data_IF_296215949762
#
_entry.id   IF_296215949762
#
_cell.length_a   1.000
_cell.length_b   1.000
_cell.length_c   1.000
_cell.angle_alpha   90.00
_cell.angle_beta   90.00
_cell.angle_gamma   90.00
#
_symmetry.space_group_name_H-M   'P 1'
#
loop_
_entity.id
_entity.type
_entity.pdbx_description
1 polymer ?
#
# COMPACT_ATOMS: atom_id res chain seq x y z
N UNK A 1 21.90 11.81 -36.67
CA UNK A 1 21.47 11.48 -36.11
C UNK A 1 20.34 12.56 -35.07
N UNK A 2 18.52 12.94 -35.57
CA UNK A 2 18.06 13.84 -34.71
C UNK A 2 18.71 13.53 -33.02
N UNK A 3 18.40 14.78 -32.77
CA UNK A 3 18.48 14.92 -30.97
C UNK A 3 16.75 14.33 -30.56
N UNK A 4 16.81 13.91 -29.96
CA UNK A 4 15.40 13.47 -29.24
C UNK A 4 14.96 15.09 -28.28
N UNK A 5 13.85 15.12 -28.88
CA UNK A 5 13.33 16.24 -27.87
C UNK A 5 13.44 15.78 -26.00
N UNK A 6 13.32 16.71 -25.78
CA UNK A 6 13.76 16.54 -23.74
C UNK A 6 12.24 15.89 -23.49
N UNK A 7 10.77 16.14 -24.44
CA UNK A 7 9.97 15.95 -24.17
C UNK A 7 9.75 14.47 -24.40
N UNK A 8 10.59 14.11 -25.44
CA UNK A 8 10.38 12.45 -25.38
C UNK A 8 11.02 11.55 -24.40
N UNK A 9 12.67 12.36 -24.20
CA UNK A 9 13.18 11.73 -22.67
C UNK A 9 12.48 11.87 -22.18
N UNK A 10 12.18 12.99 -21.37
CA UNK A 10 11.12 12.32 -19.98
C UNK A 10 9.98 11.79 -20.31
N UNK A 11 9.28 11.43 -21.71
CA UNK A 11 8.31 10.20 -21.95
C UNK A 11 8.89 8.97 -21.61
N UNK A 12 9.91 8.45 -22.45
CA UNK A 12 10.62 7.48 -22.11
C UNK A 12 11.52 6.90 -20.83
N UNK A 13 11.51 8.49 -19.55
CA UNK A 13 12.13 7.94 -18.46
C UNK A 13 11.03 7.68 -18.08
N UNK A 14 9.72 8.19 -18.13
CA UNK A 14 8.61 7.83 -17.29
C UNK A 14 7.70 6.22 -17.60
N UNK A 15 8.12 6.43 -19.03
CA UNK A 15 7.24 5.16 -19.56
C UNK A 15 8.60 3.86 -18.58
N UNK A 16 9.72 4.30 -18.69
CA UNK A 16 10.54 3.00 -17.95
C UNK A 16 10.45 2.39 -16.30
N UNK A 17 9.74 3.82 -15.39
CA UNK A 17 9.91 3.77 -14.46
C UNK A 17 8.32 3.23 -14.29
N UNK A 18 7.56 3.30 -15.16
CA UNK A 18 5.79 3.07 -15.72
C UNK A 18 5.98 1.44 -15.50
N UNK A 19 6.58 0.93 -16.13
CA UNK A 19 7.11 -0.55 -16.76
C UNK A 19 7.51 -1.21 -15.54
N UNK A 20 8.74 -0.61 -14.65
CA UNK A 20 9.07 -1.11 -13.29
C UNK A 20 7.97 -1.53 -12.02
N UNK A 21 7.64 -0.29 -11.92
CA UNK A 21 6.46 -0.06 -11.18
C UNK A 21 5.19 -1.12 -11.23
N UNK A 22 5.02 -1.59 -12.58
CA UNK A 22 3.69 -2.36 -13.05
C UNK A 22 4.52 -3.82 -12.63
N UNK A 23 5.67 -4.06 -12.85
CA UNK A 23 6.58 -5.25 -12.46
C UNK A 23 5.99 -5.41 -11.26
N UNK A 24 6.40 -4.81 -10.11
CA UNK A 24 6.33 -4.86 -8.85
C UNK A 24 4.91 -4.87 -8.68
N UNK A 25 3.94 -3.99 -8.94
CA UNK A 25 2.61 -4.25 -8.44
C UNK A 25 1.64 -5.12 -8.95
N UNK A 26 2.26 -6.33 -10.21
CA UNK A 26 2.28 -7.28 -10.13
C UNK A 26 2.50 -8.60 -9.36
N UNK A 27 3.69 -8.70 -8.48
CA UNK A 27 3.99 -9.38 -7.58
C UNK A 27 3.00 -9.09 -6.15
N UNK A 28 2.70 -7.68 -6.43
CA UNK A 28 1.77 -7.52 -4.85
C UNK A 28 0.81 -7.77 -4.99
N UNK A 29 0.18 -7.97 -6.29
CA UNK A 29 -1.55 -7.86 -6.58
C UNK A 29 -1.60 -9.34 -6.39
N UNK A 30 -0.27 -10.52 -7.00
CA UNK A 30 -0.79 -11.69 -6.54
C UNK A 30 -1.12 -12.17 -5.30
N UNK A 31 0.05 -11.23 -4.36
CA UNK A 31 0.12 -11.55 -2.69
C UNK A 31 -1.39 -10.88 -2.11
N UNK A 32 -2.02 -10.06 -2.68
CA UNK A 32 -3.25 -9.01 -2.47
C UNK A 32 -4.47 -9.98 -2.69
N UNK A 33 -4.08 -10.74 -4.17
CA UNK A 33 -5.26 -11.96 -4.77
C UNK A 33 -5.20 -13.28 -3.41
N UNK A 34 -4.44 -13.35 -3.28
CA UNK A 34 -4.16 -14.59 -2.78
C UNK A 34 -4.64 -14.33 -0.80
N UNK A 35 -4.35 -13.02 -0.55
CA UNK A 35 -4.91 -12.79 0.94
C UNK A 35 -6.52 -12.39 0.99
N UNK A 36 -6.67 -12.04 -0.61
CA UNK A 36 -8.21 -11.88 -1.03
C UNK A 36 -9.11 -13.17 -0.97
N UNK A 37 -8.39 -14.13 -1.56
CA UNK A 37 -9.25 -15.57 -2.02
C UNK A 37 -9.30 -16.21 -0.30
N UNK A 38 -8.07 -16.04 0.49
CA UNK A 38 -7.86 -16.91 1.85
C UNK A 38 -9.14 -16.19 2.42
N UNK A 39 -9.14 -14.99 2.81
CA UNK A 39 -9.68 -13.88 3.62
C UNK A 39 -11.23 -14.13 3.61
N UNK A 40 -11.88 -14.10 1.92
CA UNK A 40 -13.20 -13.79 1.20
C UNK A 40 -13.68 -14.61 0.76
N UNK A 41 -12.77 -15.64 -0.38
CA UNK A 41 -13.52 -16.54 -1.12
C UNK A 41 -13.69 -17.77 -0.34
N UNK A 42 -12.63 -18.23 0.06
CA UNK A 42 -13.01 -19.24 0.55
C UNK A 42 -13.79 -19.44 2.31
N UNK A 43 -13.87 -18.31 2.55
CA UNK A 43 -14.87 -18.22 3.63
C UNK A 43 -16.18 -18.54 3.13
N UNK A 44 -16.44 -17.78 2.14
CA UNK A 44 -17.55 -17.43 1.66
C UNK A 44 -18.21 -18.90 0.78
N UNK A 45 -17.56 -19.45 0.47
CA UNK A 45 -17.23 -20.73 -0.43
C UNK A 45 -18.17 -21.84 0.79
N UNK A 46 -17.08 -21.66 2.00
CA UNK A 46 -17.45 -22.81 2.60
C UNK A 46 -18.61 -22.61 3.60
N UNK A 47 -19.15 -20.99 3.51
CA UNK A 47 -20.26 -21.05 4.37
C UNK A 47 -21.82 -21.28 3.39
N UNK A 48 -21.66 -20.96 2.35
CA UNK A 48 -22.62 -21.38 1.41
C UNK A 48 -22.83 -22.97 1.50
N UNK A 49 -21.74 -23.21 1.26
CA UNK A 49 -21.64 -25.05 1.69
C UNK A 49 -22.59 -25.65 2.61
N UNK A 50 -21.76 -25.57 3.59
CA UNK A 50 -22.66 -25.29 4.95
C UNK A 50 -23.83 -25.19 5.61
N UNK A 51 -23.81 -24.31 4.46
CA UNK A 51 -25.20 -23.58 4.48
C UNK A 51 -26.26 -24.62 3.63
N UNK A 52 -25.90 -25.09 2.42
CA UNK A 52 -26.21 -26.17 1.76
C UNK A 52 -26.80 -27.80 2.72
N UNK A 53 -25.53 -28.07 2.93
CA UNK A 53 -25.54 -29.21 3.29
C UNK A 53 -26.61 -29.29 5.13
N UNK A 54 -26.33 -27.84 5.70
CA UNK A 54 -27.72 -28.14 6.34
C UNK A 54 -28.62 -28.27 5.97
N UNK A 55 -29.50 -27.31 4.43
CA UNK A 55 -30.75 -27.57 3.94
C UNK A 55 -31.24 -29.06 3.39
N UNK A 56 -29.74 -29.93 3.28
CA UNK A 56 -30.11 -30.97 2.77
C UNK A 56 -30.00 -31.97 3.73
N UNK A 57 -30.20 -31.60 4.85
CA UNK A 57 -30.19 -32.58 6.18
C UNK A 57 -29.04 -33.17 6.01
N UNK A 58 -27.90 -32.88 5.52
CA UNK A 58 -27.02 -34.12 5.71
C UNK A 58 -26.25 -33.75 6.84
N UNK A 59 -26.29 -32.51 7.72
CA UNK A 59 -25.44 -31.87 8.83
C UNK A 59 -26.68 -31.86 9.81
N UNK A 60 -26.79 -32.02 10.82
CA UNK A 60 -27.54 -31.51 11.84
C UNK A 60 -27.36 -30.41 11.92
N UNK A 61 -28.68 -29.39 12.52
CA UNK A 61 -29.06 -27.84 12.54
C UNK A 61 -28.39 -27.24 13.79
N UNK A 62 -27.82 -27.90 14.49
CA UNK A 62 -26.60 -27.52 15.63
C UNK A 62 -25.37 -27.03 15.13
N UNK A 63 -24.64 -27.39 13.72
CA UNK A 63 -23.94 -26.99 12.86
C UNK A 63 -23.69 -25.73 13.02
N UNK A 64 -25.04 -24.65 12.31
CA UNK A 64 -25.65 -23.54 12.50
C UNK A 64 -23.99 -22.74 13.46
N UNK A 65 -24.79 -23.20 14.89
CA UNK A 65 -23.83 -22.54 16.13
C UNK A 65 -22.39 -21.90 15.40
N UNK A 66 -22.14 -22.95 14.96
CA UNK A 66 -20.14 -23.21 14.58
C UNK A 66 -20.06 -22.72 13.20
N UNK A 67 -20.67 -21.95 12.70
CA UNK A 67 -20.36 -21.32 11.27
C UNK A 67 -19.48 -19.51 11.10
N UNK A 68 -19.89 -19.17 12.12
CA UNK A 68 -19.46 -17.74 12.49
C UNK A 68 -17.80 -18.40 12.85
N UNK A 69 -17.97 -19.17 13.61
CA UNK A 69 -16.28 -19.75 13.81
C UNK A 69 -15.96 -19.76 12.70
N UNK A 70 -16.42 -20.66 11.30
CA UNK A 70 -15.84 -21.04 10.13
C UNK A 70 -15.33 -19.68 9.39
N UNK A 71 -15.81 -18.66 9.61
CA UNK A 71 -15.32 -17.03 8.78
C UNK A 71 -13.56 -17.18 9.76
N UNK A 72 -13.78 -17.44 10.77
CA UNK A 72 -12.57 -16.61 12.05
C UNK A 72 -11.36 -17.77 11.13
N UNK A 73 -11.75 -18.75 10.64
CA UNK A 73 -10.71 -20.21 11.02
C UNK A 73 -9.59 -19.17 9.65
N UNK A 74 -10.21 -19.06 8.75
CA UNK A 74 -9.14 -18.98 7.75
C UNK A 74 -8.32 -17.91 7.41
N UNK A 75 -9.05 -16.48 7.84
CA UNK A 75 -8.07 -15.43 8.48
C UNK A 75 -7.05 -16.11 9.00
N UNK A 76 -7.35 -16.38 10.00
CA UNK A 76 -6.08 -16.58 11.20
C UNK A 76 -5.81 -17.74 10.93
N UNK A 77 -5.74 -19.25 10.24
CA UNK A 77 -4.93 -19.88 9.46
C UNK A 77 -4.22 -19.41 7.98
N UNK A 78 -4.59 -18.19 7.61
CA UNK A 78 -3.46 -18.00 6.84
C UNK A 78 -2.88 -16.67 7.30
N UNK A 79 -2.98 -16.15 8.20
CA UNK A 79 -2.38 -15.38 9.52
C UNK A 79 -0.95 -16.55 9.96
N UNK A 80 -1.20 -17.72 10.03
CA UNK A 80 -0.41 -18.41 11.21
C UNK A 80 0.67 -18.69 9.76
N UNK A 81 -0.11 -19.26 8.46
CA UNK A 81 0.72 -19.48 7.33
C UNK A 81 1.94 -18.53 7.19
N UNK A 82 1.53 -17.08 7.12
CA UNK A 82 2.33 -16.29 6.43
C UNK A 82 3.12 -15.62 7.97
N UNK A 83 2.97 -15.90 8.60
CA UNK A 83 3.85 -15.65 9.75
C UNK A 83 4.78 -16.61 10.48
N UNK A 84 4.65 -18.31 9.94
CA UNK A 84 5.37 -19.64 9.74
C UNK A 84 6.38 -19.22 8.33
N UNK A 85 6.17 -18.86 7.50
CA UNK A 85 6.47 -19.22 6.64
C UNK A 85 7.54 -18.10 6.21
N UNK A 86 7.56 -16.95 6.15
CA UNK A 86 8.19 -15.55 5.70
C UNK A 86 8.74 -14.93 7.19
N UNK A 87 7.97 -14.96 8.48
CA UNK A 87 8.20 -14.01 9.91
C UNK A 87 9.17 -15.24 10.50
N UNK A 88 8.84 -16.18 10.82
CA UNK A 88 9.47 -17.62 11.69
C UNK A 88 10.79 -17.79 11.37
N UNK A 89 10.88 -18.18 9.80
CA UNK A 89 12.23 -18.39 9.45
C UNK A 89 12.96 -17.23 9.30
N UNK A 90 12.84 -16.36 9.53
CA UNK A 90 13.74 -14.59 9.32
C UNK A 90 14.06 -14.44 11.46
N UNK A 91 13.26 -14.74 11.85
CA UNK A 91 13.42 -14.70 13.23
C UNK A 91 14.55 -15.06 13.99
N UNK A 92 15.10 -16.34 13.70
CA UNK A 92 16.25 -17.31 14.40
C UNK A 92 17.55 -16.42 13.81
N UNK A 93 17.37 -16.47 12.58
CA UNK A 93 18.54 -15.74 11.83
C UNK A 93 18.50 -14.61 12.08
N UNK A 94 17.41 -13.51 12.38
CA UNK A 94 18.09 -11.69 13.16
C UNK A 94 18.29 -11.75 14.31
N UNK A 95 17.97 -13.39 15.45
CA UNK A 95 18.65 -13.18 16.62
C UNK A 95 20.26 -13.70 16.72
N UNK A 96 20.70 -14.74 15.64
CA UNK A 96 21.50 -15.10 15.94
C UNK A 96 22.90 -14.68 14.72
N UNK A 97 22.23 -13.42 14.11
CA UNK A 97 23.25 -12.29 13.47
C UNK A 97 23.30 -10.93 14.20
N UNK A 98 22.03 -10.62 14.57
CA UNK A 98 22.53 -9.40 15.62
C UNK A 98 21.62 -8.14 14.31
N UNK A 99 20.94 -7.55 14.99
CA UNK A 99 19.74 -6.56 14.28
C UNK A 99 20.13 -5.66 13.57
N UNK A 100 22.14 -5.52 13.65
CA UNK A 100 22.82 -4.41 12.59
C UNK A 100 23.15 -5.48 10.96
N UNK A 101 23.16 -6.44 11.48
CA UNK A 101 23.56 -7.47 10.13
C UNK A 101 22.21 -7.45 9.41
N UNK A 102 21.14 -7.62 9.85
CA UNK A 102 19.69 -7.60 9.04
C UNK A 102 20.00 -5.90 8.05
N UNK A 103 19.87 -5.01 9.06
CA UNK A 103 20.07 -4.20 8.39
C UNK A 103 20.98 -3.36 7.49
N UNK A 104 22.03 -4.40 7.38
CA UNK A 104 23.12 -4.01 6.54
C UNK A 104 22.47 -5.01 4.99
N UNK A 105 22.10 -6.31 5.53
CA UNK A 105 21.76 -6.80 4.78
C UNK A 105 20.55 -6.34 4.05
N UNK A 106 19.50 -5.63 4.32
CA UNK A 106 18.45 -4.87 3.75
C UNK A 106 19.11 -4.06 2.81
N UNK A 107 20.31 -2.67 3.21
CA UNK A 107 21.12 -1.89 2.75
C UNK A 107 21.87 -2.76 1.64
N UNK A 108 22.06 -3.54 1.49
CA UNK A 108 22.90 -4.42 0.40
C UNK A 108 22.03 -4.59 -0.74
N UNK A 109 20.94 -5.39 -0.53
CA UNK A 109 19.70 -5.23 -1.12
C UNK A 109 19.29 -4.06 -2.07
N UNK A 110 19.38 -3.29 -1.13
CA UNK A 110 18.90 -1.78 -1.80
C UNK A 110 20.00 -1.25 -2.89
N UNK A 111 21.05 -1.57 -2.30
CA UNK A 111 22.55 -1.10 -3.30
C UNK A 111 22.38 -1.80 -4.55
N UNK A 112 22.22 -3.32 -4.22
CA UNK A 112 21.98 -4.07 -5.79
C UNK A 112 20.51 -3.93 -6.16
N UNK A 113 19.60 -3.47 -6.02
CA UNK A 113 18.58 -3.20 -6.46
C UNK A 113 18.75 -1.68 -7.00
N UNK A 114 19.59 -0.66 -6.73
CA UNK A 114 20.00 0.30 -7.30
C UNK A 114 20.88 0.47 -8.31
N UNK A 115 21.73 -0.45 -8.00
CA UNK A 115 22.44 -0.71 -9.40
C UNK A 115 21.86 -1.27 -10.25
N UNK A 116 21.36 -2.24 -10.19
CA UNK A 116 20.21 -2.69 -11.56
C UNK A 116 19.99 -1.97 -12.14
N UNK A 117 18.74 -0.62 -11.76
CA UNK A 117 17.53 -0.36 -11.72
C UNK A 117 18.46 1.13 -12.86
N UNK A 118 19.55 1.50 -12.13
CA UNK A 118 20.49 2.49 -12.80
C UNK A 118 21.25 2.04 -14.48
N UNK A 119 21.83 0.76 -14.02
CA UNK A 119 22.04 0.22 -15.30
C UNK A 119 21.01 0.01 -16.13
N UNK A 120 20.21 -0.57 -15.77
CA UNK A 120 18.55 -0.41 -16.87
C UNK A 120 18.16 0.72 -17.46
N UNK A 121 18.10 1.67 -16.68
CA UNK A 121 17.22 2.99 -16.94
C UNK A 121 18.63 3.79 -18.10
N UNK A 122 19.87 3.63 -17.90
CA UNK A 122 21.06 4.09 -18.53
C UNK A 122 20.64 3.15 -19.89
N UNK A 123 20.29 2.05 -19.87
CA UNK A 123 20.62 1.60 -21.27
C UNK A 123 19.05 1.66 -22.04
N UNK A 124 18.22 1.95 -21.33
CA UNK A 124 16.52 2.37 -21.29
C UNK A 124 16.41 3.79 -22.11
N UNK A 125 17.46 4.87 -21.66
CA UNK A 125 17.43 6.36 -21.90
C UNK A 125 18.66 6.73 -22.03
N UNK A 126 19.09 6.81 -23.48
CA UNK A 126 20.39 7.37 -23.85
C UNK A 126 19.77 8.71 -24.10
N UNK A 127 20.91 9.65 -22.96
CA UNK A 127 20.89 10.73 -23.04
C UNK A 127 22.18 11.55 -21.97
N UNK A 128 22.31 12.43 -22.65
CA UNK A 128 23.50 13.79 -22.29
C UNK A 128 23.11 13.90 -20.83
N UNK A 129 24.32 14.33 -19.91
CA UNK A 129 24.39 14.63 -18.56
C UNK A 129 23.10 16.00 -18.16
N UNK A 130 23.12 16.87 -18.92
CA UNK A 130 22.40 17.75 -18.72
C UNK A 130 20.94 17.57 -19.21
N UNK A 131 20.63 16.51 -19.82
CA UNK A 131 19.30 15.94 -20.20
C UNK A 131 18.31 15.15 -18.61
N UNK A 132 19.80 14.72 -18.56
CA UNK A 132 19.73 13.88 -16.87
C UNK A 132 19.32 14.80 -15.68
N UNK A 133 19.97 15.71 -15.73
CA UNK A 133 19.18 16.78 -14.40
C UNK A 133 18.42 17.76 -14.75
N UNK A 134 18.10 17.38 -15.98
CA UNK A 134 16.35 18.41 -16.01
C UNK A 134 15.68 17.48 -16.05
N UNK A 135 16.05 16.15 -16.54
CA UNK A 135 14.95 15.50 -16.19
C UNK A 135 14.44 15.09 -14.71
N UNK A 136 15.31 14.72 -13.68
CA UNK A 136 15.52 14.65 -12.22
C UNK A 136 14.62 15.68 -11.62
N UNK A 137 14.94 17.05 -12.12
CA UNK A 137 14.41 17.86 -11.99
C UNK A 137 12.83 17.99 -11.95
N UNK A 138 12.43 17.76 -13.05
CA UNK A 138 11.12 17.64 -13.61
C UNK A 138 10.18 16.82 -12.59
N UNK A 139 10.79 15.42 -12.37
CA UNK A 139 10.59 14.45 -12.31
C UNK A 139 10.46 14.97 -10.47
N UNK A 140 11.03 15.09 -9.85
CA UNK A 140 11.07 15.87 -8.03
C UNK A 140 10.20 17.07 -8.46
N UNK A 141 9.45 17.56 -9.70
CA UNK A 141 8.62 18.69 -9.53
C UNK A 141 7.16 18.17 -9.20
N UNK A 142 7.20 16.75 -10.35
CA UNK A 142 6.32 15.67 -10.12
C UNK A 142 5.94 15.56 -8.67
N UNK A 143 6.77 14.66 -8.49
CA UNK A 143 6.86 14.28 -6.88
C UNK A 143 6.10 15.02 -6.31
N UNK A 144 6.60 16.09 -6.05
CA UNK A 144 5.91 17.10 -4.65
C UNK A 144 4.58 17.64 -5.55
N UNK A 145 3.93 17.64 -6.64
CA UNK A 145 2.27 17.85 -6.44
C UNK A 145 1.99 16.75 -6.53
N UNK A 146 2.51 15.49 -6.92
CA UNK A 146 1.92 14.04 -6.30
C UNK A 146 1.73 14.15 -4.68
N UNK A 147 2.38 14.47 -3.93
CA UNK A 147 2.66 14.42 -2.49
C UNK A 147 1.10 15.20 -2.24
N UNK A 148 1.79 16.43 -2.63
CA UNK A 148 -0.07 17.18 -2.66
C UNK A 148 -1.09 16.58 -2.68
N UNK A 149 -1.41 16.54 -3.87
CA UNK A 149 -2.68 15.21 -5.03
C UNK A 149 -2.44 15.11 -3.75
N UNK A 150 -2.15 13.76 -3.47
CA UNK A 150 -2.65 12.76 -2.23
C UNK A 150 -3.02 13.11 -0.72
N UNK A 151 -2.11 14.33 -0.14
CA UNK A 151 -2.61 15.08 0.88
C UNK A 151 -4.18 15.75 0.74
N UNK A 152 -4.75 16.67 -0.45
CA UNK A 152 -5.81 16.87 -0.74
C UNK A 152 -6.82 15.41 -0.92
N UNK A 153 -6.84 14.20 -1.84
CA UNK A 153 -7.56 13.53 -2.30
C UNK A 153 -7.98 12.90 -0.92
N UNK A 154 -6.65 12.72 0.28
CA UNK A 154 -7.07 12.01 1.59
C UNK A 154 -8.02 12.47 2.53
N UNK A 155 -7.94 14.06 2.13
CA UNK A 155 -8.88 14.86 2.90
C UNK A 155 -9.98 15.55 2.52
N UNK A 156 -9.97 14.76 0.87
CA UNK A 156 -11.55 14.58 0.37
C UNK A 156 -11.83 13.15 0.34
N UNK A 157 -11.57 12.55 0.47
CA UNK A 157 -12.14 10.78 0.96
C UNK A 157 -12.34 10.91 2.23
N UNK A 158 -11.87 11.39 3.23
CA UNK A 158 -12.51 11.86 4.21
C UNK A 158 -13.77 12.40 4.44
N UNK A 159 -14.04 13.09 3.99
CA UNK A 159 -14.83 14.75 3.78
C UNK A 159 -15.74 13.63 3.34
N UNK A 160 -15.94 12.70 2.30
CA UNK A 160 -16.71 11.90 1.60
C UNK A 160 -17.19 10.86 2.12
N UNK A 161 -16.24 10.40 3.37
CA UNK A 161 -16.80 9.04 3.86
C UNK A 161 -17.41 9.56 5.06
N UNK A 162 -17.09 10.58 5.78
CA UNK A 162 -17.96 11.34 6.83
C UNK A 162 -19.57 11.28 6.60
N UNK A 163 -19.68 11.97 5.10
CA UNK A 163 -20.85 12.55 4.50
C UNK A 163 -21.86 10.97 4.40
N UNK A 164 -21.14 10.12 3.68
CA UNK A 164 -21.72 8.74 3.76
C UNK A 164 -21.80 8.10 4.84
N UNK A 165 -21.40 8.18 5.88
CA UNK A 165 -21.71 7.77 7.33
C UNK A 165 -22.89 8.24 8.45
N UNK A 166 -22.79 9.83 8.16
CA UNK A 166 -23.75 10.37 8.41
C UNK A 166 -25.09 10.29 7.58
N UNK A 167 -24.76 9.90 6.25
CA UNK A 167 -26.14 9.37 5.39
C UNK A 167 -27.07 8.47 5.70
N UNK A 168 -26.11 6.97 6.47
CA UNK A 168 -26.47 5.55 6.57
C UNK A 168 -27.23 6.00 8.16
N UNK A 169 -26.63 6.96 9.03
CA UNK A 169 -27.08 7.03 10.46
C UNK A 169 -28.77 7.49 10.01
N UNK A 170 -28.70 8.46 9.59
CA UNK A 170 -30.07 9.36 9.01
C UNK A 170 -31.41 8.35 8.20
N UNK A 171 -30.66 7.08 7.52
CA UNK A 171 -31.53 6.23 6.68
C UNK A 171 -31.98 5.09 7.63
N UNK A 172 -31.11 4.82 8.48
CA UNK A 172 -31.09 3.68 9.56
C UNK A 172 -32.42 4.24 10.38
N UNK A 173 -32.62 5.21 10.64
CA UNK A 173 -34.08 5.56 11.35
C UNK A 173 -34.34 5.12 12.93
N UNK A 174 -32.70 4.70 13.34
CA UNK A 174 -32.37 4.23 15.04
C UNK A 174 -32.40 5.52 15.55
N UNK A 175 -33.44 5.46 16.83
CA UNK A 175 -33.65 6.51 17.17
C UNK A 175 -32.53 7.20 17.85
N UNK A 176 -31.94 7.93 18.04
CA UNK A 176 -30.46 8.45 18.50
C UNK A 176 -30.58 8.47 20.12
N UNK A 177 -30.30 6.97 20.77
CA UNK A 177 -30.14 6.80 22.22
C UNK A 177 -28.93 7.94 22.01
N UNK A 178 -29.28 9.83 22.33
CA UNK A 178 -28.55 10.49 23.17
C UNK A 178 -28.17 10.16 24.51
N UNK A 179 -26.69 9.86 24.81
CA UNK A 179 -25.87 9.90 26.26
C UNK A 179 -25.29 11.05 25.78
N UNK A 180 -25.69 11.89 27.76
CA UNK A 180 -24.88 12.82 27.70
C UNK A 180 -23.77 12.75 28.65
N UNK A 181 -22.58 12.82 28.01
CA UNK A 181 -20.99 12.41 29.09
C UNK A 181 -20.10 13.96 29.76
N UNK A 182 -20.05 14.15 30.27
CA UNK A 182 -20.06 15.29 31.21
C UNK A 182 -18.09 14.95 30.45
N UNK A 183 -17.50 15.36 30.29
CA UNK A 183 -16.19 15.69 29.51
C UNK A 183 -15.76 17.38 30.50
N UNK A 184 -14.22 17.07 31.13
CA UNK A 184 -13.61 18.17 31.38
C UNK A 184 -13.89 19.31 30.41
N UNK A 185 -14.12 19.47 28.92
CA UNK A 185 -13.97 20.53 28.04
C UNK A 185 -16.22 21.07 28.17
N UNK A 186 -17.21 20.07 28.95
CA UNK A 186 -17.99 20.64 29.06
C UNK A 186 -18.89 19.03 28.79
N UNK A 187 -20.53 19.63 28.76
CA UNK A 187 -21.30 18.32 27.88
C UNK A 187 -21.00 18.37 26.45
N UNK A 188 -20.98 16.67 26.22
CA UNK A 188 -20.66 16.16 24.97
C UNK A 188 -21.92 15.33 24.55
N UNK A 189 -22.59 15.86 23.53
CA UNK A 189 -23.35 14.39 23.14
C UNK A 189 -22.51 13.13 22.75
N UNK A 190 -22.74 11.92 22.95
CA UNK A 190 -22.30 11.17 23.03
C UNK A 190 -23.21 9.98 22.74
N UNK A 191 -23.16 9.33 20.97
CA UNK A 191 -24.28 8.65 20.40
C UNK A 191 -23.17 7.23 20.57
N UNK A 192 -23.50 6.19 20.57
CA UNK A 192 -22.93 4.63 20.81
C UNK A 192 -22.75 4.13 19.40
N UNK A 193 -22.76 5.35 18.26
CA UNK A 193 -22.61 4.99 17.07
C UNK A 193 -21.28 5.88 16.72
N UNK A 194 -21.39 7.36 17.45
CA UNK A 194 -20.15 8.30 17.11
C UNK A 194 -18.79 7.77 17.04
N UNK A 195 -18.15 7.10 17.84
CA UNK A 195 -17.05 6.50 18.40
C UNK A 195 -16.57 5.06 17.24
N UNK A 196 -17.64 4.30 16.59
CA UNK A 196 -17.19 3.07 16.25
C UNK A 196 -17.48 4.18 14.57
N UNK A 197 -17.69 5.14 13.82
CA UNK A 197 -17.64 5.72 12.99
C UNK A 197 -16.66 6.81 12.89
N UNK A 198 -15.84 7.04 13.67
CA UNK A 198 -14.67 7.95 13.93
C UNK A 198 -13.88 7.35 14.34
N UNK A 199 -13.66 5.91 14.57
CA UNK A 199 -12.82 4.82 14.61
C UNK A 199 -12.23 4.40 13.20
N UNK A 200 -13.58 3.92 12.15
CA UNK A 200 -13.54 3.96 10.75
C UNK A 200 -13.12 4.66 9.81
N UNK A 201 -13.33 5.60 10.29
CA UNK A 201 -12.78 7.37 9.48
C UNK A 201 -11.54 7.36 9.52
N UNK A 202 -11.06 7.55 10.71
CA UNK A 202 -9.47 7.42 11.35
C UNK A 202 -8.83 6.36 10.38
N UNK A 203 -9.47 4.95 10.95
CA UNK A 203 -8.81 3.89 9.69
C UNK A 203 -8.42 4.20 8.11
N UNK A 204 -9.68 4.70 8.13
CA UNK A 204 -9.82 4.59 6.89
C UNK A 204 -8.87 5.89 5.93
N UNK A 205 -8.94 7.04 6.83
CA UNK A 205 -7.75 8.01 6.57
C UNK A 205 -6.06 7.97 6.89
N UNK A 206 -6.34 7.21 7.78
CA UNK A 206 -4.81 6.27 7.71
C UNK A 206 -4.49 5.37 6.79
N UNK A 207 -5.33 4.29 6.36
CA UNK A 207 -4.70 3.59 5.48
C UNK A 207 -4.85 4.21 4.06
N UNK A 208 -5.51 4.66 3.41
CA UNK A 208 -5.31 5.97 2.67
C UNK A 208 -4.17 6.83 2.39
N UNK A 209 -3.85 7.31 2.92
CA UNK A 209 -2.65 8.22 3.79
C UNK A 209 -1.53 7.38 3.19
N UNK A 210 -1.50 5.91 4.20
CA UNK A 210 -0.66 5.28 3.92
C UNK A 210 -0.04 4.59 2.63
N UNK A 211 -1.20 4.26 1.69
CA UNK A 211 -1.61 3.76 -0.04
C UNK A 211 -1.01 4.40 -0.56
N UNK A 212 -0.96 6.15 -0.40
CA UNK A 212 -0.73 7.25 -1.41
C UNK A 212 0.76 7.26 -0.46
N UNK A 213 1.33 7.12 0.35
CA UNK A 213 2.61 7.91 0.62
C UNK A 213 3.56 6.70 -0.01
N UNK A 214 3.22 5.30 -0.03
CA UNK A 214 3.92 4.44 -0.33
C UNK A 214 4.23 4.36 -1.56
N UNK A 215 3.43 4.44 -2.68
CA UNK A 215 3.45 5.40 -4.04
C UNK A 215 4.97 6.36 -4.01
N UNK A 216 4.83 7.40 -3.05
CA UNK A 216 5.61 8.56 -3.37
C UNK A 216 7.24 8.08 -3.16
N UNK A 217 7.33 7.09 -1.97
CA UNK A 217 8.53 6.87 -1.28
C UNK A 217 8.85 5.30 -2.76
N UNK A 218 8.10 5.11 -3.18
CA UNK A 218 8.35 3.92 -4.36
C UNK A 218 9.16 5.18 -5.56
N UNK A 219 8.49 6.11 -5.43
CA UNK A 219 8.87 6.67 -6.80
C UNK A 219 10.38 7.48 -6.23
N UNK A 220 10.05 8.05 -5.21
CA UNK A 220 11.10 9.07 -4.94
C UNK A 220 12.86 7.69 -5.05
N UNK A 221 12.67 6.24 -4.63
CA UNK A 221 14.17 5.62 -4.93
C UNK A 221 14.26 6.00 -6.25
N UNK A 222 13.41 5.82 -7.58
CA UNK A 222 13.84 6.13 -8.84
C UNK A 222 14.71 7.48 -9.02
N UNK A 223 14.25 8.76 -7.83
CA UNK A 223 14.33 10.03 -8.20
C UNK A 223 16.04 9.69 -8.12
N UNK A 224 16.43 9.07 -6.93
CA UNK A 224 17.83 9.10 -6.20
C UNK A 224 18.59 8.11 -7.83
N UNK A 225 18.16 7.17 -8.54
CA UNK A 225 18.86 6.79 -9.30
C UNK A 225 18.81 7.44 -10.22
N UNK A 226 18.14 8.33 -10.71
CA UNK A 226 18.13 9.57 -11.87
C UNK A 226 19.59 10.55 -11.66
N UNK A 227 19.33 11.04 -10.32
CA UNK A 227 20.22 11.94 -9.69
C UNK A 227 22.00 11.30 -9.85
N UNK A 228 21.96 10.26 -9.54
CA UNK A 228 22.89 9.23 -9.38
C UNK A 228 23.96 8.73 -10.78
N UNK A 229 22.65 8.83 -11.52
CA UNK A 229 23.39 8.76 -13.38
C UNK A 229 24.06 10.01 -14.00
N UNK A 230 23.05 11.12 -13.59
CA UNK A 230 23.57 12.63 -13.41
C UNK A 230 24.55 13.34 -13.11
N UNK A 231 25.12 12.70 -12.31
CA UNK A 231 26.33 12.84 -11.20
C UNK A 231 27.12 11.96 -12.06
N UNK A 232 27.24 10.98 -12.10
CA UNK A 232 28.30 9.67 -12.51
C UNK A 232 28.49 10.33 -14.24
N UNK A 233 27.77 10.46 -14.88
CA UNK A 233 28.37 11.12 -16.64
C UNK A 233 28.58 12.60 -15.87
N UNK A 234 28.49 13.74 -15.32
CA UNK A 234 29.30 15.08 -14.90
C UNK A 234 30.66 14.62 -15.17
N UNK A 235 30.18 13.45 -14.01
CA UNK A 235 31.77 13.51 -13.29
C UNK A 235 33.10 12.50 -14.96
N UNK A 236 32.40 12.04 -15.46
CA UNK A 236 33.08 11.97 -16.32
C UNK A 236 33.45 12.37 -17.52
N UNK A 237 32.97 13.56 -17.77
CA UNK A 237 33.16 14.77 -18.66
C UNK A 237 33.65 14.97 -17.69
N UNK A 238 34.12 15.18 -17.04
CA UNK A 238 35.46 16.60 -16.23
C UNK A 238 36.94 15.26 -16.47
N UNK A 239 36.50 14.61 -16.13
CA UNK A 239 37.85 13.59 -16.40
C UNK A 239 38.72 13.27 -17.84
N UNK A 240 37.69 13.44 -18.83
CA UNK A 240 38.67 13.28 -20.31
C UNK A 240 38.68 15.14 -20.17
#
# INVERSE_FOLDING_TARGET
MRSRTHLELYRAFTDFISGEVKRDRHKANRRMLNVFLWCFIFPAIAVTGLYLLTALRVLPISARAYMDWTLLLFPIVYSVYVLSSEVLVQIPRAFSRGGVVTMLDESFKQAEWRESVTLAMSRSVSSEPADWNWMAQNFRTDLRRLRERNAYLTVLAGAVLFLLLQGIDLLTGTEARVTWVRSPMGWVESSSTDLSQFVVLALFLIMFYLSGSQLHQTLARYLDCAELLALDRSNRERSE
#
